data_IF_420450198697
#
_entry.id   IF_420450198697
#
_cell.length_a   1.000
_cell.length_b   1.000
_cell.length_c   1.000
_cell.angle_alpha   90.00
_cell.angle_beta   90.00
_cell.angle_gamma   90.00
#
_symmetry.space_group_name_H-M   'P 1'
#
loop_
_entity.id
_entity.type
_entity.pdbx_description
1 polymer ?
#
# COMPACT_ATOMS: atom_id res chain seq x y z
N UNK A 1 15.99 -11.17 -17.05
CA UNK A 1 14.84 -11.74 -15.93
C UNK A 1 13.41 -12.09 -16.43
N UNK A 2 12.55 -11.20 -17.30
CA UNK A 2 11.47 -12.14 -17.87
C UNK A 2 11.41 -13.38 -18.43
N UNK A 3 12.08 -13.10 -19.40
CA UNK A 3 12.19 -14.27 -20.64
C UNK A 3 13.00 -15.45 -20.13
N UNK A 4 14.02 -15.36 -18.59
CA UNK A 4 14.56 -16.44 -18.03
C UNK A 4 13.80 -17.25 -17.27
N UNK A 5 12.65 -16.44 -16.42
CA UNK A 5 12.45 -17.13 -15.47
C UNK A 5 10.86 -17.50 -15.46
N UNK A 6 10.14 -16.23 -16.61
CA UNK A 6 8.50 -16.89 -17.18
C UNK A 6 9.00 -16.50 -18.83
N UNK A 7 9.22 -17.78 -19.83
CA UNK A 7 9.55 -18.15 -20.80
C UNK A 7 7.71 -17.32 -21.76
N UNK A 8 7.21 -17.71 -21.08
CA UNK A 8 5.32 -17.65 -21.72
C UNK A 8 5.14 -15.88 -21.93
N UNK A 9 5.97 -15.26 -21.43
CA UNK A 9 5.81 -13.28 -21.69
C UNK A 9 7.18 -13.45 -22.00
N UNK A 10 8.27 -13.96 -22.29
CA UNK A 10 9.56 -13.59 -23.17
C UNK A 10 9.03 -12.25 -24.17
N UNK A 11 8.10 -12.32 -25.43
CA UNK A 11 8.06 -11.71 -26.21
C UNK A 11 7.03 -10.51 -25.91
N UNK A 12 6.80 -10.43 -24.08
CA UNK A 12 5.39 -9.16 -24.52
C UNK A 12 6.39 -8.07 -24.12
N UNK A 13 5.95 -6.82 -24.42
CA UNK A 13 6.25 -5.67 -24.49
C UNK A 13 6.65 -5.12 -23.16
N UNK A 14 8.11 -4.38 -22.29
CA UNK A 14 8.00 -4.23 -21.34
C UNK A 14 8.69 -2.63 -21.24
N UNK A 15 7.62 -1.60 -20.80
CA UNK A 15 7.89 -0.14 -20.42
C UNK A 15 8.03 0.38 -18.82
N UNK A 16 8.62 1.75 -19.29
CA UNK A 16 8.99 1.77 -17.51
C UNK A 16 7.34 2.96 -17.29
N UNK A 17 7.55 2.83 -16.29
CA UNK A 17 6.19 3.57 -15.52
C UNK A 17 6.69 4.89 -14.97
N UNK A 18 6.47 6.40 -15.57
CA UNK A 18 6.92 7.31 -15.30
C UNK A 18 7.19 7.57 -13.61
N UNK A 19 5.78 7.36 -13.38
CA UNK A 19 5.29 7.60 -12.05
C UNK A 19 6.35 5.94 -11.10
N UNK A 20 7.34 6.09 -11.11
CA UNK A 20 7.71 5.01 -9.84
C UNK A 20 7.42 4.99 -8.38
N UNK A 21 7.26 4.30 -7.91
CA UNK A 21 7.07 4.59 -5.89
C UNK A 21 8.45 4.86 -5.61
N UNK A 22 8.35 4.37 -4.20
CA UNK A 22 9.87 5.14 -3.68
C UNK A 22 10.21 3.86 -3.08
N UNK A 23 9.19 2.78 -3.17
CA UNK A 23 9.73 1.26 -2.69
C UNK A 23 10.00 0.26 -3.93
N UNK A 24 9.30 0.58 -5.24
CA UNK A 24 9.27 0.10 -6.27
C UNK A 24 9.53 0.43 -7.81
N UNK A 25 10.71 -0.01 -8.07
CA UNK A 25 10.72 0.38 -9.91
C UNK A 25 9.30 -0.47 -10.52
N UNK A 26 8.63 0.40 -11.44
CA UNK A 26 7.29 -0.56 -12.26
C UNK A 26 7.63 -0.35 -13.36
N UNK A 27 7.28 -1.28 -14.19
CA UNK A 27 7.35 -1.71 -15.63
C UNK A 27 5.96 -2.56 -15.90
N UNK A 28 5.35 -1.46 -17.01
CA UNK A 28 4.20 -2.45 -17.77
C UNK A 28 4.71 -3.77 -18.43
N UNK A 29 4.21 -4.77 -18.34
CA UNK A 29 4.84 -5.91 -19.03
C UNK A 29 3.49 -6.22 -20.15
N UNK A 30 3.65 -5.95 -21.16
CA UNK A 30 2.37 -6.31 -22.11
C UNK A 30 1.12 -5.54 -21.69
N UNK A 31 -0.23 -5.39 -22.24
CA UNK A 31 -0.70 -4.31 -21.64
C UNK A 31 -1.57 -4.75 -20.17
N UNK A 32 -1.76 -5.96 -19.64
CA UNK A 32 -2.78 -6.10 -18.36
C UNK A 32 -1.10 -6.71 -16.97
N UNK A 33 0.04 -6.36 -17.57
CA UNK A 33 0.79 -6.75 -16.37
C UNK A 33 1.52 -5.76 -15.46
N UNK A 34 1.93 -5.24 -14.38
CA UNK A 34 3.32 -4.99 -13.96
C UNK A 34 4.54 -5.64 -13.53
N UNK A 35 5.60 -5.20 -13.51
CA UNK A 35 6.73 -6.30 -13.02
C UNK A 35 7.34 -5.10 -11.64
N UNK A 36 7.18 -5.27 -10.45
CA UNK A 36 7.34 -4.26 -9.40
C UNK A 36 8.44 -5.32 -9.08
N UNK A 37 9.92 -4.39 -9.11
CA UNK A 37 11.16 -4.13 -8.82
C UNK A 37 11.17 -3.89 -7.65
N UNK A 38 11.71 -4.57 -6.07
CA UNK A 38 11.68 -3.88 -4.86
C UNK A 38 13.38 -3.06 -5.19
N UNK A 39 13.22 -1.85 -4.48
CA UNK A 39 14.25 -0.82 -4.52
C UNK A 39 15.25 -0.75 -3.13
N UNK A 40 14.62 -1.64 -1.89
CA UNK A 40 14.94 -2.12 -0.54
C UNK A 40 14.59 -3.53 -0.08
N UNK A 41 15.51 -3.92 0.73
CA UNK A 41 15.39 -4.96 1.35
C UNK A 41 14.04 -5.16 2.14
N UNK A 42 13.15 -4.44 2.53
CA UNK A 42 12.17 -4.22 3.48
C UNK A 42 11.09 -4.58 1.95
N UNK A 43 11.18 -3.74 1.23
CA UNK A 43 10.02 -3.95 0.25
C UNK A 43 9.92 -4.89 -1.08
N UNK A 44 11.31 -5.87 -0.54
CA UNK A 44 11.70 -7.26 -1.32
C UNK A 44 10.49 -8.51 -0.37
N UNK A 45 10.72 -8.28 0.75
CA UNK A 45 9.95 -9.12 1.97
C UNK A 45 8.51 -8.86 1.74
N UNK A 46 8.35 -7.60 1.39
CA UNK A 46 6.50 -7.53 0.95
C UNK A 46 6.07 -8.27 -0.12
N UNK A 47 7.19 -8.60 -0.96
CA UNK A 47 6.29 -9.46 -2.34
C UNK A 47 5.73 -10.49 -1.71
N UNK A 48 6.17 -11.72 -0.72
CA UNK A 48 5.83 -12.80 -0.26
C UNK A 48 4.97 -12.43 0.70
N UNK A 49 4.98 -10.94 1.72
CA UNK A 49 3.44 -10.82 1.92
C UNK A 49 2.00 -10.45 1.21
N UNK A 50 2.63 -10.18 0.16
CA UNK A 50 1.26 -9.74 -0.77
C UNK A 50 1.03 -11.23 -1.67
N UNK A 51 1.88 -11.60 -2.26
CA UNK A 51 1.85 -13.10 -2.85
C UNK A 51 1.04 -14.11 -1.73
N UNK A 52 1.00 -13.85 -0.33
CA UNK A 52 0.22 -15.08 0.59
C UNK A 52 -1.13 -14.18 0.92
N UNK A 53 -1.20 -13.46 0.99
CA UNK A 53 -2.51 -12.04 1.26
C UNK A 53 -3.68 -11.63 0.07
N UNK A 54 -2.76 -11.56 -0.69
CA UNK A 54 -3.78 -10.51 -1.82
C UNK A 54 -4.55 -11.40 -2.23
N UNK A 55 -4.27 -12.88 -2.38
CA UNK A 55 -5.38 -13.94 -3.16
C UNK A 55 -6.12 -14.17 -2.06
N UNK A 56 -6.10 -13.77 -0.79
CA UNK A 56 -7.22 -14.49 0.25
C UNK A 56 -8.36 -13.31 0.21
N UNK A 57 -7.77 -11.87 0.36
CA UNK A 57 -8.28 -10.55 0.73
C UNK A 57 -8.93 -10.42 -0.39
N UNK A 58 -8.43 -10.20 -1.99
CA UNK A 58 -9.04 -9.95 -3.29
C UNK A 58 -11.02 -10.06 -3.18
N UNK A 59 -11.22 -11.77 -3.11
CA UNK A 59 -12.21 -11.96 -3.51
C UNK A 59 -13.32 -11.17 -2.41
N UNK A 60 -13.33 -10.86 -1.43
CA UNK A 60 -13.71 -9.90 -0.57
C UNK A 60 -14.28 -8.40 -0.76
N UNK A 61 -13.51 -8.39 -1.82
CA UNK A 61 -13.01 -6.71 -1.74
C UNK A 61 -14.36 -6.37 -2.67
N UNK A 62 -14.53 -4.76 -2.78
CA UNK A 62 -15.73 -4.84 -3.48
C UNK A 62 -15.11 -3.50 -4.95
N UNK A 63 -13.86 -3.65 -4.86
CA UNK A 63 -13.25 -3.39 -6.11
C UNK A 63 -11.82 -3.64 -6.41
N UNK A 64 -11.63 -4.22 -7.80
CA UNK A 64 -10.16 -4.75 -8.10
C UNK A 64 -9.08 -4.07 -7.25
N UNK A 65 -8.23 -5.08 -6.74
CA UNK A 65 -6.94 -5.04 -6.23
C UNK A 65 -5.31 -6.12 -7.20
N UNK A 66 -4.32 -5.57 -7.37
CA UNK A 66 -3.09 -6.66 -7.78
C UNK A 66 -3.50 -7.69 -7.50
N UNK A 67 -3.60 -8.97 -8.87
CA UNK A 67 -3.49 -10.33 -8.74
C UNK A 67 -1.62 -10.45 -8.70
N UNK A 68 -1.20 -11.21 -7.47
CA UNK A 68 0.02 -11.49 -7.32
C UNK A 68 -0.10 -12.40 -8.81
N UNK A 69 0.33 -12.76 -9.77
CA UNK A 69 0.52 -13.45 -11.12
C UNK A 69 2.06 -14.59 -10.82
N UNK A 70 2.78 -13.80 -10.68
CA UNK A 70 4.26 -14.69 -10.66
C UNK A 70 5.23 -14.01 -9.50
N UNK A 71 5.84 -14.66 -8.99
CA UNK A 71 7.04 -14.20 -7.87
C UNK A 71 8.70 -14.43 -8.80
N UNK A 72 9.56 -13.54 -8.87
CA UNK A 72 10.58 -13.72 -9.49
C UNK A 72 11.16 -13.91 -8.16
N UNK A 73 12.51 -14.86 -8.82
CA UNK A 73 13.76 -15.31 -7.69
C UNK A 73 15.05 -13.57 -8.25
N UNK A 74 15.48 -13.86 -6.94
CA UNK A 74 16.99 -13.21 -7.82
C UNK A 74 17.54 -13.68 -8.80
N UNK A 75 18.21 -12.96 -9.63
CA UNK A 75 19.09 -13.14 -10.70
C UNK A 75 20.18 -12.18 -10.74
N UNK A 76 21.43 -12.32 -11.35
CA UNK A 76 22.66 -12.00 -11.96
C UNK A 76 22.45 -10.39 -11.69
N UNK A 77 21.59 -9.90 -12.80
CA UNK A 77 21.40 -8.33 -12.39
C UNK A 77 20.54 -8.08 -11.14
N UNK A 78 19.93 -8.90 -10.71
CA UNK A 78 18.78 -8.00 -9.61
C UNK A 78 18.88 -9.11 -8.40
N UNK A 79 19.71 -8.51 -7.37
CA UNK A 79 19.65 -9.53 -6.36
C UNK A 79 18.46 -9.93 -5.39
N UNK A 80 17.17 -9.46 -5.49
CA UNK A 80 16.12 -9.35 -4.49
C UNK A 80 15.12 -10.09 -4.98
N UNK A 81 13.63 -10.89 -4.58
CA UNK A 81 12.66 -11.52 -5.00
C UNK A 81 12.14 -10.28 -5.45
N UNK A 82 11.16 -10.47 -6.54
CA UNK A 82 10.68 -9.42 -7.06
C UNK A 82 9.29 -10.16 -7.73
N UNK A 83 8.27 -9.51 -8.55
CA UNK A 83 6.65 -9.51 -8.39
C UNK A 83 6.24 -9.07 -10.07
N UNK A 84 5.43 -10.51 -10.75
CA UNK A 84 4.54 -9.68 -11.92
C UNK A 84 3.08 -9.78 -10.85
N UNK A 85 2.07 -8.81 -11.10
CA UNK A 85 1.26 -8.75 -10.51
C UNK A 85 0.12 -8.01 -11.81
N UNK A 86 -1.44 -8.17 -12.12
CA UNK A 86 -2.20 -7.73 -13.01
C UNK A 86 -1.78 -6.00 -12.95
N UNK A 87 -1.74 -5.26 -14.13
CA UNK A 87 -1.91 -4.11 -14.22
C UNK A 87 -3.68 -3.69 -13.61
N UNK A 88 -4.05 -2.82 -13.26
CA UNK A 88 -5.52 -2.03 -12.93
C UNK A 88 -5.51 -0.78 -13.88
N UNK A 89 -6.29 -0.64 -14.66
CA UNK A 89 -6.76 0.82 -15.07
C UNK A 89 -7.20 1.44 -14.25
N UNK A 90 -6.75 2.99 -14.42
CA UNK A 90 -7.39 3.65 -13.97
C UNK A 90 -6.81 5.32 -13.54
N UNK A 91 -6.82 6.27 -13.00
CA UNK A 91 -5.98 7.71 -13.02
C UNK A 91 -5.98 7.34 -11.23
N UNK A 92 -5.28 8.34 -10.60
CA UNK A 92 -4.67 8.47 -9.54
C UNK A 92 -5.73 9.78 -9.08
N UNK A 93 -6.49 10.13 -8.06
CA UNK A 93 -7.29 11.59 -7.89
C UNK A 93 -6.39 12.73 -7.45
N UNK A 94 -6.80 13.62 -8.00
CA UNK A 94 -5.84 15.04 -8.05
C UNK A 94 -6.59 15.85 -7.58
N UNK A 95 -6.12 17.14 -6.27
CA UNK A 95 -7.30 18.37 -6.07
C UNK A 95 -7.68 18.91 -7.89
N UNK A 96 -9.26 19.27 -7.67
CA UNK A 96 -9.26 19.72 -9.39
C UNK A 96 -9.53 19.16 -10.84
N UNK A 97 -9.42 17.80 -10.57
CA UNK A 97 -9.35 16.84 -11.69
C UNK A 97 -10.61 16.41 -11.60
N UNK A 98 -11.30 16.43 -12.56
CA UNK A 98 -12.77 15.37 -13.42
C UNK A 98 -13.87 15.77 -12.87
N UNK A 99 -15.08 15.42 -13.02
CA UNK A 99 -16.36 15.28 -12.48
C UNK A 99 -16.02 14.81 -11.27
N UNK A 100 -16.00 15.62 -10.06
CA UNK A 100 -15.90 14.71 -8.58
C UNK A 100 -17.64 14.19 -8.02
N UNK A 101 -18.07 13.09 -8.16
CA UNK A 101 -19.44 12.99 -7.19
C UNK A 101 -18.46 13.11 -5.83
N UNK A 102 -17.73 13.70 -4.98
CA UNK A 102 -16.96 13.39 -3.96
C UNK A 102 -17.94 12.18 -2.82
N UNK A 103 -19.29 12.56 -2.77
CA UNK A 103 -19.62 11.55 -1.36
C UNK A 103 -19.88 10.42 -2.02
N UNK A 104 -19.84 9.74 -3.59
CA UNK A 104 -20.15 8.47 -4.17
C UNK A 104 -18.54 8.12 -4.11
N UNK A 105 -17.62 8.88 -4.32
CA UNK A 105 -15.86 8.45 -4.22
C UNK A 105 -15.86 8.22 -1.97
N UNK A 106 -16.37 9.09 -1.55
CA UNK A 106 -16.20 8.97 -0.32
C UNK A 106 -16.79 7.72 0.22
N UNK A 107 -17.94 7.43 -0.17
CA UNK A 107 -18.96 6.34 -0.15
C UNK A 107 -18.27 4.67 -0.36
N UNK A 108 -17.70 4.76 -1.53
CA UNK A 108 -17.07 3.65 -2.32
C UNK A 108 -15.25 3.44 -1.23
N UNK A 109 -14.89 4.59 -0.98
CA UNK A 109 -13.76 4.34 -0.17
C UNK A 109 -13.99 3.93 1.18
N UNK A 110 -15.01 4.13 1.94
CA UNK A 110 -15.45 4.23 2.78
C UNK A 110 -15.93 2.26 2.97
N UNK A 111 -16.66 1.70 1.96
CA UNK A 111 -16.93 0.63 1.43
C UNK A 111 -16.27 -0.36 1.22
N UNK A 112 -14.93 -0.27 0.96
CA UNK A 112 -13.38 -0.79 0.65
C UNK A 112 -12.44 -0.97 1.79
N UNK A 113 -13.02 0.00 2.70
CA UNK A 113 -12.32 0.14 4.37
C UNK A 113 -12.98 -1.04 5.16
N UNK A 114 -14.25 -0.86 5.08
CA UNK A 114 -15.58 -1.66 5.83
C UNK A 114 -14.97 -3.05 5.48
N UNK A 115 -14.89 -3.67 3.80
CA UNK A 115 -15.22 -4.81 3.43
C UNK A 115 -13.44 -5.38 3.77
N UNK A 116 -12.65 -4.54 4.20
CA UNK A 116 -11.34 -5.27 4.14
C UNK A 116 -11.40 -5.41 6.31
N UNK A 117 -12.06 -4.66 6.74
CA UNK A 117 -11.95 -5.18 8.21
C UNK A 117 -12.85 -5.81 8.46
N UNK A 118 -13.86 -6.60 8.00
CA UNK A 118 -15.04 -7.35 7.59
C UNK A 118 -14.33 -8.96 7.28
N UNK A 119 -13.42 -9.14 7.17
CA UNK A 119 -12.66 -10.33 6.71
C UNK A 119 -11.53 -10.87 7.88
N UNK A 120 -11.67 -12.42 7.54
CA UNK A 120 -11.22 -13.34 8.95
C UNK A 120 -9.53 -12.74 9.29
N UNK A 121 -9.05 -12.32 10.59
CA UNK A 121 -8.00 -11.21 10.39
C UNK A 121 -7.24 -12.80 11.14
N UNK A 122 -7.61 -13.87 10.88
CA UNK A 122 -6.47 -14.99 11.21
C UNK A 122 -5.77 -15.31 10.68
N UNK A 123 -4.00 -15.67 11.21
CA UNK A 123 -3.10 -16.17 10.80
C UNK A 123 -2.71 -14.39 10.00
N UNK A 124 -3.06 -13.34 9.86
CA UNK A 124 -2.65 -12.54 9.06
C UNK A 124 -1.78 -11.55 10.37
N UNK A 125 -0.32 -10.72 9.47
CA UNK A 125 0.71 -10.72 9.98
C UNK A 125 -0.02 -9.01 10.40
N UNK A 126 1.07 -8.64 11.94
CA UNK A 126 0.83 -7.31 11.80
C UNK A 126 1.20 -6.20 10.97
N UNK A 127 0.75 -5.26 10.54
CA UNK A 127 0.77 -4.16 9.38
C UNK A 127 1.92 -3.37 9.69
N UNK A 128 2.57 -3.33 8.55
CA UNK A 128 3.81 -1.99 8.94
C UNK A 128 3.93 -0.96 9.75
N UNK A 129 2.41 -0.57 9.91
CA UNK A 129 2.44 0.98 10.82
C UNK A 129 1.15 0.11 11.84
N UNK A 130 1.14 -0.87 12.76
CA UNK A 130 0.57 -1.16 13.45
C UNK A 130 1.22 -1.06 14.88
N UNK A 131 2.36 -0.40 15.03
CA UNK A 131 3.09 -0.22 16.41
C UNK A 131 2.35 0.78 17.86
N UNK A 132 2.13 1.00 19.10
CA UNK A 132 1.42 1.98 19.24
C UNK A 132 1.86 3.27 19.12
N UNK A 133 1.75 4.40 19.60
CA UNK A 133 1.66 5.85 19.54
C UNK A 133 2.90 6.08 20.61
N UNK A 134 2.74 5.39 21.95
CA UNK A 134 3.77 5.37 23.06
C UNK A 134 5.25 4.15 22.59
N UNK A 135 4.66 3.51 21.89
CA UNK A 135 6.45 2.69 21.27
C UNK A 135 7.39 3.83 20.76
N UNK A 136 6.55 4.68 19.66
CA UNK A 136 7.06 5.80 18.87
C UNK A 136 7.46 7.28 19.68
N UNK A 137 7.37 7.22 21.39
CA UNK A 137 7.59 8.40 22.12
C UNK A 137 9.27 9.11 21.45
N UNK A 138 9.61 8.51 22.32
CA UNK A 138 11.51 8.98 22.25
C UNK A 138 11.90 9.25 21.12
N UNK A 139 12.00 8.78 20.02
CA UNK A 139 11.77 8.86 18.77
C UNK A 139 11.48 10.20 18.04
N UNK A 140 9.79 10.02 18.59
CA UNK A 140 9.10 11.45 17.87
C UNK A 140 9.61 12.45 18.51
N UNK A 141 9.64 12.58 19.97
CA UNK A 141 10.14 13.70 20.31
C UNK A 141 11.39 13.81 19.77
N UNK A 142 12.57 13.04 19.81
CA UNK A 142 13.71 13.69 19.08
C UNK A 142 13.73 14.55 17.95
N UNK A 143 13.09 13.43 16.84
CA UNK A 143 12.33 14.39 15.71
C UNK A 143 12.29 15.91 15.86
N UNK A 144 11.07 15.67 16.24
CA UNK A 144 10.22 16.98 16.77
C UNK A 144 11.65 18.26 17.60
N UNK A 145 12.17 17.93 18.17
CA UNK A 145 13.64 18.67 18.87
C UNK A 145 14.44 18.75 17.94
N UNK A 146 14.93 18.16 16.78
CA UNK A 146 16.26 17.96 15.56
C UNK A 146 15.06 18.99 14.90
N UNK A 147 14.16 19.25 14.42
CA UNK A 147 13.61 20.06 13.79
C UNK A 147 12.62 21.51 14.08
N UNK A 148 13.68 21.49 15.19
CA UNK A 148 13.28 22.90 15.85
C UNK A 148 13.70 24.37 15.20
N UNK A 149 12.61 25.39 14.88
CA UNK A 149 13.29 26.07 13.89
C UNK A 149 12.76 25.86 12.14
N UNK A 150 12.31 24.58 11.91
CA UNK A 150 11.96 24.28 10.48
C UNK A 150 9.95 23.62 10.48
N UNK A 151 10.17 23.50 12.32
CA UNK A 151 8.29 23.22 12.39
C UNK A 151 8.04 23.97 13.92
N UNK A 152 6.66 24.64 14.11
CA UNK A 152 6.53 24.72 14.99
C UNK A 152 6.78 24.02 16.24
N UNK A 153 8.06 23.41 16.84
CA UNK A 153 8.27 22.16 18.06
C UNK A 153 7.65 22.41 18.85
N UNK A 154 6.73 23.48 19.49
CA UNK A 154 5.82 23.41 20.86
C UNK A 154 4.53 22.79 20.36
N UNK A 155 4.11 23.59 19.16
CA UNK A 155 2.61 23.03 18.82
C UNK A 155 2.80 21.57 18.06
N UNK A 156 3.83 20.96 17.74
CA UNK A 156 3.73 19.85 17.10
C UNK A 156 4.25 18.79 18.71
N UNK A 157 4.80 19.23 19.82
CA UNK A 157 5.20 18.51 21.01
C UNK A 157 3.65 18.69 21.39
N UNK A 158 2.97 19.96 21.74
CA UNK A 158 1.26 19.60 21.68
C UNK A 158 0.05 18.78 21.57
N UNK A 159 0.54 18.81 20.43
CA UNK A 159 -0.24 17.51 18.98
C UNK A 159 0.01 15.86 19.41
N UNK A 160 1.77 15.87 19.81
CA UNK A 160 2.14 14.60 19.73
C UNK A 160 1.43 14.50 21.52
N UNK A 161 1.43 15.25 22.55
CA UNK A 161 1.01 14.94 24.25
C UNK A 161 -0.50 14.55 23.64
N UNK A 162 -1.09 15.18 23.05
CA UNK A 162 -2.82 15.20 23.12
C UNK A 162 -2.93 13.90 22.50
N UNK A 163 -2.16 13.11 21.34
CA UNK A 163 -2.50 11.86 20.82
C UNK A 163 -2.19 10.74 21.88
N UNK A 164 -0.86 11.08 22.59
CA UNK A 164 -0.41 10.09 23.78
C UNK A 164 -1.42 10.03 24.51
N UNK A 165 -2.14 10.88 25.12
CA UNK A 165 -3.15 11.00 26.33
C UNK A 165 -4.45 10.36 25.59
N UNK A 166 -4.99 10.08 24.42
CA UNK A 166 -5.65 9.31 23.27
C UNK A 166 -5.70 7.83 24.33
N UNK A 167 -7.05 7.22 24.92
CA UNK A 167 -6.98 5.97 25.13
C UNK A 167 -6.73 5.06 24.17
N UNK A 168 -5.51 4.03 24.59
CA UNK A 168 -5.05 3.06 23.74
C UNK A 168 -6.65 1.89 23.40
N UNK A 169 -6.53 1.73 21.99
CA UNK A 169 -7.08 0.78 21.17
C UNK A 169 -7.43 -0.53 21.56
N UNK A 170 -8.61 -0.88 22.45
CA UNK A 170 -8.40 -2.46 22.94
C UNK A 170 -8.98 -3.67 22.16
N UNK A 171 -9.87 -3.12 21.07
CA UNK A 171 -10.42 -4.14 20.11
C UNK A 171 -9.75 -5.18 19.85
N UNK A 172 -10.37 -6.05 18.68
CA UNK A 172 -9.44 -7.14 18.14
C UNK A 172 -8.83 -6.24 17.03
N UNK A 173 -7.47 -6.84 16.57
CA UNK A 173 -6.91 -5.85 15.47
C UNK A 173 -7.93 -6.34 13.94
N UNK A 174 -7.60 -5.51 13.15
CA UNK A 174 -9.01 -5.66 11.42
C UNK A 174 -7.73 -5.44 10.52
N UNK A 175 -7.93 -6.11 9.44
CA UNK A 175 -7.47 -6.29 8.05
C UNK A 175 -7.21 -4.34 7.61
N UNK A 176 -6.24 -3.78 7.77
CA UNK A 176 -5.72 -2.34 7.18
C UNK A 176 -5.35 -2.80 5.98
N UNK A 177 -4.96 -1.82 5.09
CA UNK A 177 -4.75 -0.93 4.09
C UNK A 177 -2.69 -0.95 4.36
N UNK A 178 -2.70 0.06 5.48
CA UNK A 178 -1.84 0.71 6.05
C UNK A 178 -0.73 1.97 4.97
N UNK A 179 -0.97 2.22 4.25
CA UNK A 179 -1.06 3.09 3.10
C UNK A 179 -1.86 3.87 1.80
N UNK A 180 -3.09 4.08 2.76
CA UNK A 180 -4.30 4.18 1.90
C UNK A 180 -4.71 5.57 1.28
N UNK A 181 -3.59 6.07 0.29
CA UNK A 181 -3.47 7.72 0.23
C UNK A 181 -4.23 7.68 -1.90
N UNK A 182 -3.89 8.68 -1.92
CA UNK A 182 -3.97 9.42 -3.02
C UNK A 182 -3.72 8.60 -4.40
N UNK A 183 -2.49 8.57 -4.28
CA UNK A 183 -1.63 7.54 -5.14
C UNK A 183 -1.50 6.45 -5.13
N UNK A 184 -2.36 5.58 -4.85
CA UNK A 184 -3.01 4.37 -4.13
C UNK A 184 -4.08 3.66 -4.52
N UNK A 185 -4.72 4.62 -4.41
CA UNK A 185 -6.20 4.84 -5.22
C UNK A 185 -6.26 5.22 -6.85
N UNK A 186 -7.06 4.11 -7.13
CA UNK A 186 -7.39 4.70 -9.20
C UNK A 186 -9.12 5.05 -8.76
N UNK A 187 -9.60 5.80 -9.80
CA UNK A 187 -10.75 6.33 -9.93
C UNK A 187 -10.70 6.33 -11.54
N UNK A 188 -11.87 6.49 -11.88
CA UNK A 188 -13.11 6.85 -13.48
C UNK A 188 -14.35 7.12 -13.03
N UNK A 189 -14.45 8.12 -13.45
CA UNK A 189 -15.85 8.68 -13.88
C UNK A 189 -16.27 9.19 -12.28
N UNK A 190 -15.55 9.25 -11.59
CA UNK A 190 -15.66 9.98 -10.23
C UNK A 190 -15.54 8.79 -8.98
N UNK A 191 -15.62 7.56 -9.58
CA UNK A 191 -15.92 6.34 -8.60
C UNK A 191 -14.58 5.77 -8.42
N UNK A 192 -14.84 4.51 -7.21
CA UNK A 192 -13.36 3.59 -6.85
C UNK A 192 -13.37 2.53 -8.00
N UNK A 193 -12.44 2.45 -8.44
CA UNK A 193 -12.58 1.04 -9.36
C UNK A 193 -11.00 0.32 -9.34
N UNK A 194 -10.12 0.81 -8.07
CA UNK A 194 -9.27 -0.03 -7.49
C UNK A 194 -8.49 0.17 -6.34
N UNK A 195 -7.56 0.03 -5.74
CA UNK A 195 -6.96 -0.04 -4.64
C UNK A 195 -5.70 -0.71 -4.75
N UNK A 196 -4.36 -0.25 -4.96
CA UNK A 196 -3.05 -0.69 -5.45
C UNK A 196 -2.11 -0.82 -4.13
N UNK A 197 -0.86 -1.26 -3.90
CA UNK A 197 0.13 -1.09 -3.25
C UNK A 197 0.02 -1.79 -1.98
N UNK A 198 -0.32 -2.64 -1.47
CA UNK A 198 -0.51 -3.66 -0.27
C UNK A 198 1.12 -4.17 0.22
N UNK A 199 1.97 -3.06 -0.25
CA UNK A 199 3.00 -3.56 0.82
C UNK A 199 3.04 -3.27 2.13
N UNK A 200 1.88 -2.67 2.68
CA UNK A 200 2.41 -2.32 4.16
C UNK A 200 0.93 -2.36 4.80
N UNK A 201 0.11 -3.67 4.34
CA UNK A 201 -0.94 -4.55 4.40
C UNK A 201 -0.58 -5.54 5.89
N UNK A 202 -1.72 -5.34 6.79
CA UNK A 202 -1.92 -6.66 7.46
C UNK A 202 -2.62 -6.33 8.77
N UNK A 203 -2.61 -6.42 9.62
CA UNK A 203 -3.40 -6.34 11.32
C UNK A 203 -3.34 -5.32 12.02
N UNK A 204 -3.97 -4.24 12.24
CA UNK A 204 -3.74 -3.08 12.62
C UNK A 204 -4.96 -2.73 13.65
N UNK A 205 -4.90 -1.64 14.74
CA UNK A 205 -6.12 -0.53 14.60
C UNK A 205 -6.63 -0.08 13.84
N UNK A 206 -7.97 -0.25 13.61
CA UNK A 206 -8.87 0.24 12.65
C UNK A 206 -8.28 1.56 12.43
N UNK A 207 -7.79 2.55 12.91
CA UNK A 207 -7.39 3.81 12.79
C UNK A 207 -6.19 4.22 11.92
N UNK A 208 -5.12 2.90 11.52
CA UNK A 208 -4.36 2.88 10.57
C UNK A 208 -4.60 2.65 9.59
#
# INVERSE_FOLDING_TARGET
MIAAQFPHWADLPVRAVDASGTANAVYRLGDDKAVRLPRTEGSAADVATEHRWLPRLAPQLPVPVPAPLAQGVPAEDFPRPWSVCTWLEGANPAPGTGTWAPELFAADLAEFVLALRRIDPTDGPPAYRSEALADRDAVTRKVIAELDGVLDAEAATAAWDEALSAPAFTGAPVWVHGDLQPGNVLVEDGRLTGVIDFACMGLADPAV
#
